data_IF_535462251533
#
_entry.id   IF_535462251533
#
_cell.length_a   1.000
_cell.length_b   1.000
_cell.length_c   1.000
_cell.angle_alpha   90.00
_cell.angle_beta   90.00
_cell.angle_gamma   90.00
#
_symmetry.space_group_name_H-M   'P 1'
#
loop_
_entity.id
_entity.type
_entity.pdbx_description
1 polymer ?
#
# COMPACT_ATOMS: atom_id res chain seq x y z
N UNK A 1 8.87 17.32 -15.68
CA UNK A 1 7.80 16.83 -14.63
C UNK A 1 8.78 16.19 -13.44
N UNK A 2 7.82 16.94 -12.22
CA UNK A 2 8.33 16.82 -10.81
C UNK A 2 7.05 15.25 -10.07
N UNK A 3 7.84 14.57 -9.58
CA UNK A 3 6.78 13.18 -8.56
C UNK A 3 6.26 13.87 -7.40
N UNK A 4 5.32 14.15 -7.28
CA UNK A 4 4.73 15.24 -6.37
C UNK A 4 4.93 14.31 -5.15
N UNK A 5 4.79 14.76 -3.57
CA UNK A 5 5.13 14.11 -2.69
C UNK A 5 3.87 13.42 -1.47
N UNK A 6 3.94 12.85 -0.92
CA UNK A 6 2.86 12.29 -0.64
C UNK A 6 2.21 12.83 0.49
N UNK A 7 0.71 13.24 0.35
CA UNK A 7 -0.61 13.76 1.05
C UNK A 7 -0.02 13.21 2.41
N UNK A 8 0.07 13.88 3.76
CA UNK A 8 0.13 13.67 5.11
C UNK A 8 -1.36 13.50 5.52
N UNK A 9 -1.02 11.99 5.82
CA UNK A 9 -2.73 11.64 6.63
C UNK A 9 -2.50 11.10 8.25
N UNK A 10 -3.25 10.87 8.71
CA UNK A 10 -3.42 9.91 10.26
C UNK A 10 -4.22 8.87 10.49
N UNK A 11 -3.96 7.94 10.90
CA UNK A 11 -4.36 6.84 11.02
C UNK A 11 -3.50 5.34 11.24
N UNK A 12 -3.41 4.38 11.54
CA UNK A 12 -3.11 3.12 11.81
C UNK A 12 -2.16 2.96 10.45
N UNK A 13 -0.71 2.82 10.07
CA UNK A 13 -0.02 2.42 9.25
C UNK A 13 0.58 3.79 8.40
N UNK A 14 -0.13 4.89 8.83
CA UNK A 14 0.42 5.62 7.90
C UNK A 14 1.89 6.29 8.16
N UNK A 15 2.50 7.27 7.37
CA UNK A 15 4.12 7.43 7.42
C UNK A 15 4.93 6.37 7.55
N UNK A 16 4.05 4.72 7.39
CA UNK A 16 5.08 3.43 7.70
C UNK A 16 5.09 2.72 8.47
N UNK A 17 4.57 3.68 9.73
CA UNK A 17 4.15 3.03 10.88
C UNK A 17 4.31 2.00 11.41
N UNK A 18 4.11 0.83 12.27
CA UNK A 18 3.59 -0.40 12.55
C UNK A 18 2.21 -0.47 13.30
N UNK A 19 1.27 -1.37 13.12
CA UNK A 19 0.58 -1.71 13.09
C UNK A 19 0.47 -2.32 14.31
N UNK A 20 -0.22 -2.46 16.07
CA UNK A 20 -0.33 -3.46 17.00
C UNK A 20 -1.86 -4.09 17.00
N UNK A 21 -1.32 -5.04 16.89
CA UNK A 21 -2.98 -6.18 17.13
C UNK A 21 -2.91 -6.21 19.00
N UNK A 22 -3.79 -6.23 19.91
CA UNK A 22 -3.77 -6.34 21.27
C UNK A 22 -4.97 -7.48 21.85
N UNK A 23 -5.10 -8.41 22.30
CA UNK A 23 -6.10 -9.12 22.78
C UNK A 23 -6.58 -10.06 21.74
N UNK A 24 -7.82 -10.53 21.56
CA UNK A 24 -8.13 -10.96 20.49
C UNK A 24 -8.22 -10.77 18.75
N UNK A 25 -7.91 -9.73 18.89
CA UNK A 25 -7.29 -9.61 17.63
C UNK A 25 -5.76 -9.74 16.98
N UNK A 26 -4.69 -10.15 18.31
CA UNK A 26 -3.47 -10.87 18.12
C UNK A 26 -3.92 -12.27 17.95
N UNK A 27 -4.64 -12.68 18.32
CA UNK A 27 -4.93 -14.26 18.32
C UNK A 27 -5.15 -14.68 16.70
N UNK A 28 -6.34 -13.73 16.32
CA UNK A 28 -6.79 -14.03 15.13
C UNK A 28 -5.68 -13.75 14.15
N UNK A 29 -4.78 -12.63 14.12
CA UNK A 29 -3.90 -12.32 13.40
C UNK A 29 -2.80 -13.65 13.58
N UNK A 30 -2.50 -14.06 14.40
CA UNK A 30 -1.74 -15.16 14.39
C UNK A 30 -2.25 -16.10 13.65
N UNK A 31 -3.46 -16.16 14.15
CA UNK A 31 -4.23 -17.70 13.02
C UNK A 31 -4.37 -17.37 11.19
N UNK A 32 -4.64 -16.06 11.19
CA UNK A 32 -4.55 -15.95 9.59
C UNK A 32 -2.93 -15.77 8.82
N UNK A 33 -2.28 -14.95 9.44
CA UNK A 33 -0.57 -15.38 8.97
C UNK A 33 -0.19 -16.84 9.22
N UNK A 34 -0.84 -17.54 9.47
CA UNK A 34 -0.36 -19.45 9.07
C UNK A 34 -1.10 -19.64 7.85
N UNK A 35 -2.08 -19.29 7.44
CA UNK A 35 -3.19 -19.40 6.50
C UNK A 35 -2.40 -18.91 5.54
N UNK A 36 -2.54 -17.54 5.05
CA UNK A 36 -2.74 -16.38 4.42
C UNK A 36 -0.44 -15.44 4.49
N UNK A 37 0.21 -16.37 4.74
CA UNK A 37 1.96 -15.69 5.46
C UNK A 37 1.77 -14.48 5.26
N UNK A 38 0.76 -13.64 6.05
CA UNK A 38 0.88 -12.35 6.19
C UNK A 38 -0.67 -11.93 7.42
N UNK A 39 -0.02 -10.96 8.16
CA UNK A 39 -1.58 -10.62 8.95
C UNK A 39 -2.39 -9.41 8.32
N UNK A 40 -3.47 -10.46 7.71
CA UNK A 40 -4.93 -9.80 6.97
C UNK A 40 -5.07 -8.49 7.80
N UNK A 41 -5.47 -8.70 9.04
CA UNK A 41 -6.01 -7.97 10.23
C UNK A 41 -5.62 -6.33 9.95
N UNK A 42 -4.04 -6.74 10.23
CA UNK A 42 -3.42 -5.40 10.81
C UNK A 42 -3.12 -4.60 9.47
N UNK A 43 -3.39 -5.45 7.73
CA UNK A 43 -3.18 -4.46 6.50
C UNK A 43 -4.52 -3.99 6.38
N UNK A 44 -5.79 -4.74 6.86
CA UNK A 44 -7.13 -4.01 6.75
C UNK A 44 -7.60 -3.17 7.49
N UNK A 45 -6.52 -2.53 9.33
CA UNK A 45 -6.59 -1.88 9.78
C UNK A 45 -6.26 -0.51 8.96
N UNK A 46 -5.04 -0.89 7.70
CA UNK A 46 -4.34 0.35 7.09
C UNK A 46 -5.05 1.00 6.25
N UNK A 47 -5.03 2.09 6.16
CA UNK A 47 -5.60 3.07 4.33
C UNK A 47 -4.90 2.74 3.14
N UNK A 48 -5.60 2.38 2.23
CA UNK A 48 -5.27 1.77 1.01
C UNK A 48 -4.33 2.82 0.42
N UNK A 49 -4.58 3.92 0.60
CA UNK A 49 -4.05 5.34 -0.08
C UNK A 49 -3.25 5.57 1.34
N UNK A 50 -2.53 5.27 2.04
CA UNK A 50 -1.73 5.50 2.91
C UNK A 50 -0.22 6.68 2.95
N UNK A 51 -0.20 7.59 3.15
CA UNK A 51 0.94 8.40 3.41
C UNK A 51 2.16 7.49 3.73
N UNK A 52 3.35 7.63 2.62
CA UNK A 52 4.83 7.06 3.11
C UNK A 52 5.39 8.33 2.65
N UNK A 53 6.40 8.25 3.78
CA UNK A 53 7.60 9.35 4.12
C UNK A 53 8.53 8.93 2.77
N UNK A 54 9.28 9.97 1.55
CA UNK A 54 10.15 9.96 0.68
C UNK A 54 11.37 10.00 1.39
N UNK A 55 11.98 8.63 1.76
CA UNK A 55 13.55 8.20 2.03
C UNK A 55 14.72 8.28 1.26
N UNK A 56 14.10 8.78 0.20
CA UNK A 56 15.15 9.01 -1.37
C UNK A 56 16.13 9.83 -1.24
N UNK A 57 17.45 9.60 -1.90
CA UNK A 57 18.71 10.49 -1.35
C UNK A 57 17.64 11.78 -2.75
N UNK A 58 18.89 12.98 -1.80
CA UNK A 58 18.39 14.44 -2.22
C UNK A 58 18.53 14.11 -3.63
N UNK A 59 19.97 13.78 -3.92
CA UNK A 59 20.28 13.34 -5.75
C UNK A 59 18.95 12.81 -6.83
N UNK A 60 18.50 11.57 -5.88
CA UNK A 60 17.15 11.02 -6.48
C UNK A 60 16.00 12.43 -7.09
N UNK A 61 15.82 13.07 -5.82
CA UNK A 61 14.71 14.08 -5.77
C UNK A 61 15.40 15.70 -6.93
N UNK A 62 16.45 15.36 -7.27
CA UNK A 62 17.12 16.37 -7.96
C UNK A 62 16.58 16.06 -9.63
N UNK A 63 16.55 15.12 -9.98
CA UNK A 63 16.12 14.37 -11.04
C UNK A 63 15.15 14.95 -11.60
N UNK A 64 15.43 15.61 -12.87
CA UNK A 64 13.89 16.17 -14.19
C UNK A 64 13.90 15.07 -15.21
N UNK A 65 13.12 14.80 -15.22
CA UNK A 65 12.77 13.48 -16.97
C UNK A 65 11.80 14.54 -17.54
N UNK A 66 12.11 14.01 -19.04
CA UNK A 66 11.07 15.05 -20.34
C UNK A 66 9.67 14.52 -20.15
N UNK A 67 9.35 15.58 -20.63
CA UNK A 67 7.31 15.25 -20.68
C UNK A 67 7.40 14.42 -21.07
N UNK A 68 7.41 13.68 -22.52
CA UNK A 68 7.08 12.85 -23.40
C UNK A 68 8.26 11.17 -22.94
N UNK A 69 7.69 10.80 -22.00
CA UNK A 69 7.80 9.28 -21.41
C UNK A 69 6.84 8.66 -22.42
N UNK A 70 7.57 7.31 -22.86
CA UNK A 70 6.35 6.31 -23.14
C UNK A 70 5.64 5.69 -22.34
N UNK A 71 4.65 5.20 -22.74
CA UNK A 71 3.15 4.76 -22.40
C UNK A 71 3.84 3.45 -21.79
N UNK A 72 3.28 3.12 -20.58
CA UNK A 72 3.72 2.02 -19.92
C UNK A 72 2.39 1.32 -19.22
N UNK A 73 2.51 -0.40 -19.53
CA UNK A 73 1.02 -1.44 -18.88
C UNK A 73 1.78 -1.94 -17.59
N UNK A 74 1.02 -1.88 -16.81
CA UNK A 74 0.82 -2.51 -15.20
C UNK A 74 0.61 -3.37 -15.54
N UNK A 75 0.72 -5.14 -15.54
CA UNK A 75 0.36 -6.33 -15.79
C UNK A 75 0.37 -6.96 -14.10
N UNK A 76 -0.88 -7.18 -13.46
CA UNK A 76 -1.03 -7.84 -11.79
C UNK A 76 -1.17 -9.06 -12.17
N UNK A 77 -0.68 -10.03 -11.88
CA UNK A 77 -1.31 -11.43 -11.86
C UNK A 77 -1.23 -11.91 -10.80
N UNK A 78 -2.40 -12.36 -10.20
CA UNK A 78 -2.75 -12.53 -8.80
C UNK A 78 -3.44 -14.51 -8.89
N UNK A 79 -3.20 -14.73 -7.59
CA UNK A 79 -3.55 -16.64 -7.82
C UNK A 79 -3.93 -16.62 -6.69
N UNK A 80 -4.71 -16.90 -5.88
CA UNK A 80 -5.89 -17.16 -4.53
C UNK A 80 -5.17 -15.77 -3.42
N UNK A 81 -4.47 -14.62 -4.14
CA UNK A 81 -4.08 -13.43 -3.09
C UNK A 81 -5.23 -12.53 -2.42
N UNK A 82 -5.16 -12.40 -1.07
CA UNK A 82 -6.32 -11.76 -0.03
C UNK A 82 -6.79 -10.60 -0.73
N UNK A 83 -8.07 -10.07 -0.40
CA UNK A 83 -8.81 -8.91 -1.29
C UNK A 83 -8.38 -7.42 -0.77
N UNK A 84 -7.61 -7.64 0.71
CA UNK A 84 -7.26 -6.49 1.00
C UNK A 84 -5.58 -5.96 0.29
N UNK A 85 -5.20 -7.03 0.59
CA UNK A 85 -3.61 -7.11 -0.62
C UNK A 85 -3.55 -6.43 -1.86
N UNK A 86 -5.03 -7.33 -2.22
CA UNK A 86 -4.94 -6.65 -3.88
C UNK A 86 -5.20 -5.14 -3.96
N UNK A 87 -6.39 -4.84 -3.23
CA UNK A 87 -6.98 -3.37 -2.93
C UNK A 87 -5.54 -2.37 -2.67
N UNK A 88 -4.80 -2.89 -1.57
CA UNK A 88 -3.45 -1.68 -1.52
C UNK A 88 -2.40 -1.76 -2.68
N UNK A 89 -2.29 -2.61 -3.55
CA UNK A 89 -1.37 -2.58 -4.92
C UNK A 89 -2.58 -1.90 -6.19
N UNK A 90 -3.61 -1.56 -6.40
CA UNK A 90 -4.29 -0.95 -6.94
C UNK A 90 -5.39 -0.08 -6.27
N UNK A 91 -5.90 0.57 -5.94
CA UNK A 91 -6.93 0.86 -4.81
C UNK A 91 -8.18 1.37 -5.63
N UNK A 92 -7.85 2.00 -7.22
CA UNK A 92 -9.02 2.20 -9.02
C UNK A 92 -9.52 0.76 -9.20
N UNK A 93 -9.53 -0.35 -8.51
CA UNK A 93 -10.34 -1.16 -9.55
C UNK A 93 -11.89 -1.75 -9.02
N UNK A 94 -11.81 -1.43 -7.36
CA UNK A 94 -13.41 -0.85 -7.17
C UNK A 94 -14.04 -0.21 -7.88
N UNK A 95 -13.58 0.50 -8.73
CA UNK A 95 -14.22 1.72 -8.84
C UNK A 95 -15.02 1.56 -9.98
N UNK A 96 -15.29 0.61 -10.96
CA UNK A 96 -16.16 0.75 -12.00
C UNK A 96 -16.62 -0.76 -12.65
N UNK A 97 -17.36 -1.33 -11.49
CA UNK A 97 -18.80 -1.77 -11.88
C UNK A 97 -20.04 -1.10 -11.89
N UNK A 98 -20.31 -0.58 -13.05
CA UNK A 98 -21.51 0.09 -13.23
C UNK A 98 -21.79 1.62 -13.13
#
# INVERSE_FOLDING_TARGET
MQVPASKRRYGPGEDGAAVYLEGDEWEKGQEQLKTFFMNVLASDKVSLDRSIPDSRPSECLSLSYPSDLPTASVVIVFANEFFSCKLFTYPFFTGSAC
#
